data_IF_224573820622
#
_entry.id   IF_224573820622
#
_cell.length_a   1.000
_cell.length_b   1.000
_cell.length_c   1.000
_cell.angle_alpha   90.00
_cell.angle_beta   90.00
_cell.angle_gamma   90.00
#
_symmetry.space_group_name_H-M   'P 1'
#
loop_
_entity.id
_entity.type
_entity.pdbx_description
1 polymer ?
#
# COMPACT_ATOMS: atom_id res chain seq x y z
N UNK A 1 2.56 -19.22 70.94
CA UNK A 1 3.81 -18.08 70.57
C UNK A 1 3.03 -17.51 68.97
N UNK A 2 2.71 -16.53 69.28
CA UNK A 2 2.40 -15.22 68.20
C UNK A 2 2.29 -15.34 66.91
N UNK A 3 0.98 -14.63 66.93
CA UNK A 3 0.40 -14.65 65.68
C UNK A 3 -0.07 -12.93 64.80
N UNK A 4 0.77 -12.81 64.15
CA UNK A 4 0.93 -11.34 63.45
C UNK A 4 0.42 -11.62 62.28
N UNK A 5 -0.59 -10.66 61.89
CA UNK A 5 -1.18 -10.01 60.74
C UNK A 5 -0.44 -8.96 60.52
N UNK A 6 0.35 -8.54 59.57
CA UNK A 6 0.73 -7.14 59.24
C UNK A 6 0.28 -6.76 57.59
N UNK A 7 -0.31 -6.52 56.96
CA UNK A 7 -0.27 -6.21 55.44
C UNK A 7 0.18 -5.16 55.46
N UNK A 8 1.15 -5.22 54.15
CA UNK A 8 2.27 -4.07 53.64
C UNK A 8 1.57 -3.71 52.33
N UNK A 9 0.95 -3.30 51.93
CA UNK A 9 0.67 -2.92 50.46
C UNK A 9 1.77 -1.22 50.17
N UNK A 10 2.74 -2.07 49.47
CA UNK A 10 3.98 -1.34 48.91
C UNK A 10 3.21 -0.62 46.97
N UNK A 11 2.74 0.27 47.29
CA UNK A 11 2.77 0.97 46.20
C UNK A 11 3.88 1.50 45.45
N UNK A 12 3.99 0.63 44.08
CA UNK A 12 5.25 0.94 43.64
C UNK A 12 4.48 2.23 42.03
N UNK A 13 4.67 3.29 42.38
CA UNK A 13 4.54 4.02 41.71
C UNK A 13 4.92 4.21 39.86
N UNK A 14 4.47 3.64 39.28
CA UNK A 14 5.24 3.52 37.91
C UNK A 14 4.90 5.00 37.18
N UNK A 15 6.26 5.95 37.49
CA UNK A 15 6.37 7.56 36.53
C UNK A 15 6.76 6.90 35.06
N UNK A 16 5.68 6.64 34.03
CA UNK A 16 6.07 6.57 32.85
C UNK A 16 6.05 7.48 32.17
N UNK A 17 7.79 8.37 31.52
CA UNK A 17 7.83 9.10 30.71
C UNK A 17 7.68 8.55 29.68
N UNK A 18 6.51 9.28 29.02
CA UNK A 18 6.17 9.15 27.58
C UNK A 18 6.63 10.49 26.38
N UNK A 19 8.41 9.90 26.32
CA UNK A 19 8.74 10.92 25.37
C UNK A 19 8.47 10.10 23.76
N UNK A 20 7.31 11.24 23.82
CA UNK A 20 6.74 11.03 22.19
C UNK A 20 8.22 11.35 20.88
N UNK A 21 8.60 9.92 20.71
CA UNK A 21 9.21 9.41 19.37
C UNK A 21 8.69 10.26 18.50
N UNK A 22 9.96 11.28 17.84
CA UNK A 22 9.36 12.01 16.40
C UNK A 22 8.92 10.97 15.45
N UNK A 23 8.07 10.79 14.89
CA UNK A 23 7.43 10.07 14.05
C UNK A 23 7.97 11.10 12.99
N UNK A 24 9.22 11.07 12.30
CA UNK A 24 9.69 11.99 11.41
C UNK A 24 10.82 11.32 10.43
N UNK A 25 10.51 9.92 9.56
CA UNK A 25 10.91 9.60 7.98
C UNK A 25 10.60 8.22 7.90
N UNK A 26 10.17 7.40 8.77
CA UNK A 26 10.01 6.08 8.47
C UNK A 26 8.55 6.07 8.42
N UNK A 27 7.56 6.89 8.70
CA UNK A 27 6.10 7.17 8.37
C UNK A 27 5.79 7.16 6.80
N UNK A 28 6.85 8.22 6.31
CA UNK A 28 6.47 8.31 5.43
C UNK A 28 7.07 7.20 4.14
N UNK A 29 8.08 6.75 4.59
CA UNK A 29 8.51 5.57 3.79
C UNK A 29 7.62 4.52 3.92
N UNK A 30 7.31 4.45 5.31
CA UNK A 30 5.97 3.62 5.27
C UNK A 30 4.69 3.37 4.61
N UNK A 31 4.36 4.80 4.02
CA UNK A 31 3.29 4.93 3.27
C UNK A 31 3.71 4.51 1.62
N UNK A 32 5.10 4.78 0.96
CA UNK A 32 4.88 3.77 0.05
C UNK A 32 5.52 2.21 0.16
N UNK A 33 5.30 1.38 0.82
CA UNK A 33 5.36 -0.04 1.03
C UNK A 33 3.62 -0.62 0.65
N UNK A 34 3.76 -1.37 0.32
CA UNK A 34 2.71 -2.24 -0.02
C UNK A 34 1.86 -1.28 -1.04
N UNK A 35 0.62 -1.28 -0.99
CA UNK A 35 -0.36 -1.05 -2.20
C UNK A 35 -1.30 -0.10 -2.18
N UNK A 36 -0.88 0.86 -0.95
CA UNK A 36 -2.18 1.78 -0.22
C UNK A 36 -1.79 2.99 -0.98
N UNK A 37 -1.14 3.39 -2.31
CA UNK A 37 -0.81 4.69 -2.86
C UNK A 37 -0.77 3.87 -4.17
N UNK A 38 -0.75 2.27 -4.58
CA UNK A 38 -0.71 2.85 -5.59
C UNK A 38 -2.52 2.75 -6.50
N UNK A 39 -2.33 3.27 -7.79
CA UNK A 39 -3.21 3.55 -8.31
C UNK A 39 -3.45 2.27 -9.67
N UNK A 40 -2.45 2.53 -10.43
CA UNK A 40 -1.85 0.94 -11.30
C UNK A 40 -0.37 1.15 -11.65
N UNK A 41 -0.45 -0.27 -12.31
CA UNK A 41 1.19 -1.01 -12.64
C UNK A 41 1.06 -0.96 -14.16
N UNK A 42 2.09 -0.71 -15.07
CA UNK A 42 2.40 -0.78 -16.43
C UNK A 42 3.83 -1.48 -16.71
N UNK A 43 3.43 -2.60 -17.47
CA UNK A 43 4.60 -3.64 -17.45
C UNK A 43 4.66 -3.62 -19.20
N UNK A 44 5.94 -3.07 -19.62
CA UNK A 44 5.31 -2.85 -20.83
C UNK A 44 4.06 -2.28 -21.96
N UNK A 45 3.58 -2.58 -22.50
CA UNK A 45 1.95 -2.78 -22.51
C UNK A 45 0.95 -3.78 -22.04
N UNK A 46 1.69 -4.28 -21.08
CA UNK A 46 0.48 -5.41 -19.66
C UNK A 46 -0.41 -3.92 -19.09
N UNK A 47 -1.04 -3.92 -18.53
CA UNK A 47 -1.79 -3.01 -17.30
C UNK A 47 -2.47 -3.60 -16.19
N UNK A 48 -2.20 -3.47 -15.00
CA UNK A 48 -2.66 -4.37 -14.31
C UNK A 48 -3.34 -3.33 -13.24
N UNK A 49 -4.76 -3.10 -12.54
CA UNK A 49 -4.87 -2.19 -12.04
C UNK A 49 -4.53 -2.76 -9.97
N UNK A 50 -4.40 -1.57 -9.14
CA UNK A 50 -4.33 -2.61 -7.83
C UNK A 50 -4.55 -3.42 -7.27
N UNK A 51 -6.11 -3.77 -7.76
CA UNK A 51 -6.74 -5.11 -7.28
C UNK A 51 -6.39 -6.32 -7.25
N UNK A 52 -5.49 -6.11 -8.58
CA UNK A 52 -4.82 -7.39 -9.65
C UNK A 52 -3.49 -7.64 -8.61
N UNK A 53 -2.81 -6.33 -8.09
CA UNK A 53 -1.43 -6.42 -7.70
C UNK A 53 -1.45 -7.26 -6.58
N UNK A 54 -2.72 -6.73 -5.45
CA UNK A 54 -3.15 -7.05 -4.22
C UNK A 54 -3.09 -8.67 -4.32
N UNK A 55 -4.41 -8.92 -4.80
CA UNK A 55 -4.50 -10.20 -5.13
C UNK A 55 -3.71 -11.16 -5.54
N UNK A 56 -3.08 -10.76 -6.30
CA UNK A 56 -1.57 -11.53 -7.03
C UNK A 56 -0.62 -11.19 -5.68
N UNK A 57 -0.41 -10.72 -4.53
CA UNK A 57 0.48 -10.46 -3.21
C UNK A 57 -0.36 -11.60 -2.49
N UNK A 58 -1.33 -11.42 -2.37
CA UNK A 58 -1.99 -12.07 -1.29
C UNK A 58 -2.24 -13.50 -1.71
N UNK A 59 -1.95 -14.03 -2.54
CA UNK A 59 -2.05 -15.18 -3.25
C UNK A 59 -0.40 -15.41 -3.17
N UNK A 60 0.33 -15.12 -3.68
CA UNK A 60 1.79 -15.21 -3.47
C UNK A 60 2.38 -15.49 -1.71
N UNK A 61 1.65 -14.35 -0.70
CA UNK A 61 1.70 -14.76 0.57
C UNK A 61 1.01 -15.58 0.85
N UNK A 62 0.42 -16.24 0.79
CA UNK A 62 -0.40 -17.13 1.46
C UNK A 62 0.21 -18.37 1.04
N UNK A 63 0.63 -18.94 -0.39
CA UNK A 63 1.38 -19.90 -0.28
C UNK A 63 2.77 -19.96 -0.01
N UNK A 64 3.18 -18.99 0.21
CA UNK A 64 4.51 -18.53 0.66
C UNK A 64 4.70 -18.94 2.46
N UNK A 65 4.04 -18.68 2.85
CA UNK A 65 2.96 -18.87 4.58
C UNK A 65 2.93 -20.85 4.51
N UNK A 66 2.52 -20.99 3.51
CA UNK A 66 1.59 -22.67 3.51
C UNK A 66 2.88 -23.28 3.46
N UNK A 67 4.03 -22.79 2.91
CA UNK A 67 5.59 -23.38 1.93
C UNK A 67 5.11 -24.57 0.52
N UNK A 68 4.26 -24.03 0.44
CA UNK A 68 3.18 -24.61 -1.06
C UNK A 68 3.71 -23.58 -2.07
N UNK A 69 3.87 -23.87 -3.48
CA UNK A 69 4.02 -23.51 -4.96
C UNK A 69 2.68 -23.92 -6.03
N UNK A 70 3.23 -23.22 -6.74
CA UNK A 70 2.05 -23.57 -7.86
C UNK A 70 3.07 -23.37 -9.40
N UNK A 71 2.63 -24.39 -10.23
CA UNK A 71 3.37 -24.75 -11.62
C UNK A 71 5.07 -25.21 -11.48
N UNK A 72 5.58 -25.60 -12.70
CA UNK A 72 6.70 -26.11 -12.71
C UNK A 72 7.94 -25.02 -12.52
N UNK A 73 7.91 -23.49 -12.85
CA UNK A 73 8.94 -23.11 -11.81
C UNK A 73 8.42 -22.22 -10.38
N UNK A 74 7.29 -23.20 -9.55
CA UNK A 74 7.58 -23.32 -8.24
C UNK A 74 7.01 -22.19 -7.69
N UNK A 75 6.06 -21.61 -8.06
CA UNK A 75 5.99 -19.93 -7.64
C UNK A 75 5.13 -19.78 -6.40
N UNK A 76 5.04 -19.20 -5.35
CA UNK A 76 6.50 -18.18 -5.29
C UNK A 76 7.52 -18.82 -4.92
N UNK A 77 8.66 -17.76 -5.14
CA UNK A 77 10.21 -18.46 -4.99
C UNK A 77 10.87 -17.34 -4.66
N UNK A 78 12.40 -17.37 -4.40
CA UNK A 78 13.31 -15.94 -3.84
C UNK A 78 13.41 -15.46 -5.01
N UNK A 79 13.63 -14.46 -4.89
CA UNK A 79 13.83 -13.50 -5.81
C UNK A 79 15.29 -13.22 -5.56
N UNK A 80 16.37 -13.01 -6.24
CA UNK A 80 17.64 -12.78 -5.55
C UNK A 80 18.19 -11.44 -6.30
N UNK A 81 17.06 -10.93 -6.69
CA UNK A 81 17.67 -9.18 -7.38
C UNK A 81 19.37 -8.95 -8.25
N UNK A 82 19.66 -9.77 -9.16
CA UNK A 82 20.92 -9.91 -9.43
C UNK A 82 20.84 -8.78 -10.34
N UNK A 83 19.81 -8.10 -11.07
CA UNK A 83 19.79 -7.11 -11.81
C UNK A 83 20.05 -5.74 -11.00
N UNK A 84 19.88 -5.50 -9.66
CA UNK A 84 19.82 -4.54 -8.34
C UNK A 84 18.73 -4.18 -8.80
N UNK A 85 17.81 -4.42 -8.83
CA UNK A 85 16.47 -3.27 -8.90
C UNK A 85 16.32 -2.84 -7.76
N UNK A 86 15.51 -1.47 -7.70
CA UNK A 86 15.15 -0.94 -6.48
C UNK A 86 13.73 -0.72 -6.24
N UNK A 87 13.66 -1.66 -4.91
CA UNK A 87 12.79 -1.62 -4.58
C UNK A 87 11.76 -0.89 -3.37
N UNK A 88 10.82 -0.64 -3.29
CA UNK A 88 10.11 0.12 -2.09
C UNK A 88 10.51 -0.59 -0.62
N UNK A 89 11.14 -1.75 -0.28
CA UNK A 89 11.47 -2.27 1.05
C UNK A 89 12.64 -2.88 0.43
N UNK A 90 13.89 -3.45 1.21
CA UNK A 90 14.94 -4.17 1.63
C UNK A 90 14.52 -5.84 1.18
N UNK A 91 14.83 -6.49 0.85
CA UNK A 91 14.22 -8.02 0.96
C UNK A 91 15.02 -8.59 2.40
N UNK A 92 14.60 -10.33 2.41
CA UNK A 92 14.67 -10.93 1.50
C UNK A 92 13.11 -11.08 0.38
N UNK A 93 13.67 -11.11 -1.06
CA UNK A 93 12.47 -11.35 -1.58
C UNK A 93 11.70 -12.85 -1.44
N UNK A 94 10.21 -12.18 -2.16
CA UNK A 94 9.62 -13.51 -2.70
C UNK A 94 9.03 -12.65 -4.52
N UNK A 95 9.12 -13.49 -5.33
CA UNK A 95 8.68 -13.13 -6.85
C UNK A 95 7.37 -14.39 -6.83
N UNK A 96 6.43 -13.39 -7.49
CA UNK A 96 5.10 -14.52 -7.79
C UNK A 96 4.47 -14.00 -9.30
N UNK A 97 4.17 -14.72 -10.18
CA UNK A 97 3.25 -14.18 -11.52
C UNK A 97 1.81 -13.55 -11.47
N UNK A 98 2.09 -12.26 -12.26
CA UNK A 98 0.63 -11.58 -12.27
C UNK A 98 0.18 -11.43 -13.70
N UNK A 99 -0.78 -11.70 -13.68
CA UNK A 99 -1.57 -12.25 -15.40
C UNK A 99 -3.00 -11.30 -15.23
N UNK A 100 -3.25 -11.07 -16.04
CA UNK A 100 -4.36 -10.25 -16.79
C UNK A 100 -5.49 -10.96 -16.28
N UNK A 101 -5.86 -11.78 -16.68
CA UNK A 101 -7.20 -13.17 -16.40
C UNK A 101 -7.04 -13.70 -15.29
N UNK A 102 -6.95 -13.07 -14.06
CA UNK A 102 -6.09 -12.96 -12.60
C UNK A 102 -5.29 -13.79 -11.64
N UNK A 103 -5.71 -14.30 -10.27
CA UNK A 103 -4.69 -14.87 -10.04
C UNK A 103 -4.01 -16.11 -10.60
N UNK A 104 -2.65 -16.42 -10.57
CA UNK A 104 -1.93 -17.42 -11.11
C UNK A 104 -2.39 -18.43 -10.55
N UNK A 105 -2.14 -20.18 -11.52
CA UNK A 105 -2.93 -20.84 -10.98
C UNK A 105 -1.95 -22.23 -11.36
N UNK A 106 -0.66 -21.76 -11.70
CA UNK A 106 0.30 -22.85 -12.08
C UNK A 106 0.60 -22.87 -13.61
N UNK A 107 -0.34 -22.64 -14.37
CA UNK A 107 0.24 -22.05 -16.30
C UNK A 107 1.06 -21.99 -16.50
N UNK A 108 1.53 -21.42 -17.72
CA UNK A 108 2.57 -20.26 -18.21
C UNK A 108 2.48 -19.17 -17.26
N UNK A 109 3.32 -18.50 -16.46
CA UNK A 109 3.62 -17.72 -15.74
C UNK A 109 3.86 -15.89 -16.93
N UNK A 110 3.53 -15.93 -17.86
CA UNK A 110 3.84 -14.86 -18.48
C UNK A 110 5.21 -14.19 -18.09
N UNK A 111 5.53 -13.19 -18.46
CA UNK A 111 6.88 -12.34 -18.18
C UNK A 111 7.03 -11.45 -17.28
N UNK A 112 5.64 -11.32 -16.71
CA UNK A 112 5.48 -10.11 -15.32
C UNK A 112 4.93 -11.08 -14.26
N UNK A 113 5.57 -10.31 -13.17
CA UNK A 113 6.03 -10.52 -11.55
C UNK A 113 5.76 -9.68 -10.32
N UNK A 114 5.29 -9.94 -9.46
CA UNK A 114 5.63 -9.05 -8.19
C UNK A 114 6.15 -9.60 -7.65
N UNK A 115 6.41 -8.08 -6.87
CA UNK A 115 7.60 -8.86 -6.01
C UNK A 115 7.23 -8.55 -4.81
N UNK A 116 7.52 -9.15 -3.02
CA UNK A 116 6.80 -9.04 -2.20
C UNK A 116 8.22 -9.82 -1.21
N UNK A 117 8.15 -8.62 0.27
CA UNK A 117 8.71 -9.04 1.40
C UNK A 117 7.89 -9.78 2.51
N UNK A 118 8.25 -11.08 2.55
CA UNK A 118 7.24 -12.19 3.14
C UNK A 118 7.50 -11.56 4.65
N UNK A 119 8.20 -10.95 5.24
CA UNK A 119 9.00 -10.21 6.59
C UNK A 119 8.68 -9.37 6.85
N UNK A 120 8.31 -8.31 6.31
CA UNK A 120 8.35 -7.03 6.17
C UNK A 120 8.30 -6.40 7.59
N UNK A 121 9.10 -5.85 8.52
CA UNK A 121 9.28 -5.00 10.08
C UNK A 121 8.06 -6.33 10.41
N UNK A 122 7.25 -5.69 11.32
CA UNK A 122 6.66 -6.09 12.31
C UNK A 122 4.98 -6.06 11.52
N UNK A 123 5.00 -5.92 9.87
CA UNK A 123 3.83 -6.08 9.23
C UNK A 123 3.43 -7.42 8.31
N UNK A 124 4.91 -7.92 8.34
CA UNK A 124 4.88 -9.57 7.93
C UNK A 124 4.45 -9.44 6.30
N UNK A 125 3.68 -9.93 5.86
CA UNK A 125 4.09 -9.83 3.78
C UNK A 125 3.49 -8.59 3.16
N UNK A 126 3.96 -8.17 2.28
CA UNK A 126 4.30 -6.85 1.86
C UNK A 126 4.54 -6.92 0.60
N UNK A 127 3.90 -6.13 -0.71
CA UNK A 127 4.53 -5.68 -1.56
C UNK A 127 5.31 -4.64 -2.02
N UNK A 128 6.24 -5.11 -2.83
CA UNK A 128 7.40 -4.07 -2.81
C UNK A 128 7.63 -3.44 -3.57
N UNK A 129 6.97 -4.36 -5.27
CA UNK A 129 7.23 -3.75 -6.78
C UNK A 129 6.70 -4.55 -7.39
N UNK A 130 6.82 -4.32 -8.94
CA UNK A 130 6.30 -5.05 -9.99
C UNK A 130 7.60 -5.28 -11.09
N UNK A 131 8.05 -6.17 -11.38
CA UNK A 131 9.02 -6.27 -12.25
C UNK A 131 8.66 -7.39 -14.12
N UNK A 132 9.04 -6.81 -14.69
CA UNK A 132 9.08 -7.66 -15.92
C UNK A 132 10.02 -8.24 -17.32
N UNK A 133 9.71 -9.06 -17.35
CA UNK A 133 11.33 -9.67 -18.49
C UNK A 133 11.15 -9.00 -19.62
N UNK A 134 10.16 -8.17 -19.85
CA UNK A 134 9.94 -7.39 -21.19
C UNK A 134 10.84 -5.91 -21.41
N UNK A 135 11.68 -6.16 -22.49
CA UNK A 135 12.57 -5.06 -22.29
C UNK A 135 13.52 -4.90 -21.35
N UNK A 136 13.66 -6.42 -20.87
CA UNK A 136 15.04 -6.30 -20.51
C UNK A 136 16.65 -7.01 -20.90
N UNK A 137 17.60 -6.10 -20.92
CA UNK A 137 18.54 -6.67 -21.33
C UNK A 137 19.21 -7.76 -21.62
N UNK A 138 18.76 -8.74 -21.12
CA UNK A 138 18.87 -10.04 -20.91
C UNK A 138 17.94 -10.76 -20.99
N UNK A 139 18.10 -12.36 -21.70
CA UNK A 139 16.98 -13.12 -21.88
C UNK A 139 16.14 -13.55 -20.67
N UNK A 140 16.62 -13.41 -19.65
CA UNK A 140 16.12 -13.94 -17.98
C UNK A 140 16.00 -12.64 -17.23
N UNK A 141 16.33 -11.71 -18.19
CA UNK A 141 16.81 -10.43 -16.76
C UNK A 141 15.10 -9.87 -16.44
N UNK A 142 15.38 -8.82 -15.48
CA UNK A 142 13.89 -8.15 -15.18
C UNK A 142 14.19 -6.47 -15.08
N UNK A 143 13.14 -5.70 -15.30
CA UNK A 143 13.24 -4.38 -15.52
C UNK A 143 12.29 -4.28 -14.42
N UNK A 144 12.16 -3.16 -13.88
CA UNK A 144 10.89 -2.60 -12.74
C UNK A 144 9.70 -2.30 -13.98
N UNK A 145 8.53 -2.41 -13.60
CA UNK A 145 7.15 -2.10 -14.35
C UNK A 145 7.56 -0.15 -13.29
N UNK A 146 6.43 -0.17 -14.74
CA UNK A 146 6.24 1.49 -13.73
C UNK A 146 4.79 1.78 -12.80
N UNK A 147 5.39 2.10 -11.74
CA UNK A 147 3.99 2.64 -11.20
C UNK A 147 3.86 4.03 -11.11
N UNK A 148 1.69 3.93 -11.09
CA UNK A 148 1.47 5.09 -10.61
C UNK A 148 0.79 5.46 -9.03
N UNK A 149 0.73 6.99 -8.97
CA UNK A 149 0.43 6.81 -7.31
C UNK A 149 -1.00 7.66 -7.16
N UNK A 150 -1.68 7.41 -5.88
CA UNK A 150 -2.82 8.35 -5.81
C UNK A 150 -2.35 9.29 -5.00
N UNK A 151 -1.53 9.68 -4.90
CA UNK A 151 -1.02 10.99 -4.24
C UNK A 151 0.29 11.46 -5.29
N UNK A 152 0.05 11.92 -6.38
CA UNK A 152 1.59 12.33 -6.83
C UNK A 152 1.26 12.28 -8.53
N UNK A 153 1.10 12.45 -9.21
CA UNK A 153 1.69 12.39 -10.35
C UNK A 153 3.21 13.08 -9.98
N UNK A 154 3.56 11.67 -10.29
CA UNK A 154 5.06 11.59 -10.38
C UNK A 154 5.63 12.69 -11.61
N UNK A 155 6.77 13.17 -11.56
CA UNK A 155 7.40 14.75 -11.87
C UNK A 155 7.69 14.18 -13.65
N UNK A 156 7.01 14.88 -14.50
CA UNK A 156 7.26 14.93 -15.61
C UNK A 156 7.68 16.46 -15.48
N UNK A 157 8.42 16.95 -15.47
CA UNK A 157 9.34 18.18 -16.04
C UNK A 157 8.72 18.49 -17.26
N UNK A 158 8.28 19.91 -17.42
CA UNK A 158 7.64 20.66 -18.60
C UNK A 158 7.19 22.06 -18.18
N UNK A 159 8.11 23.14 -18.21
CA UNK A 159 8.45 24.45 -17.91
C UNK A 159 6.96 24.84 -18.18
N UNK A 160 5.78 25.81 -17.70
CA UNK A 160 4.53 26.64 -17.63
C UNK A 160 4.30 27.20 -16.65
N UNK A 161 5.25 28.68 -17.03
CA UNK A 161 4.47 29.60 -15.37
C UNK A 161 3.22 29.84 -14.73
N UNK A 162 2.66 29.90 -14.09
CA UNK A 162 1.58 30.37 -13.52
C UNK A 162 1.39 31.24 -12.24
N UNK A 163 1.46 32.27 -12.42
CA UNK A 163 1.08 33.37 -11.45
C UNK A 163 0.09 33.07 -10.37
N UNK A 164 0.18 33.33 -8.94
CA UNK A 164 -0.85 33.17 -8.37
C UNK A 164 -2.36 34.06 -8.12
N UNK A 165 -3.05 33.05 -7.60
CA UNK A 165 -4.53 33.68 -6.33
C UNK A 165 -5.47 34.56 -7.34
N UNK A 166 -6.73 33.69 -6.63
CA UNK A 166 -7.56 34.74 -5.27
C UNK A 166 -8.77 34.48 -5.92
N UNK A 167 -9.28 33.42 -5.29
CA UNK A 167 -11.02 33.65 -5.33
C UNK A 167 -11.29 33.06 -3.55
N UNK A 168 -11.93 34.30 -2.94
CA UNK A 168 -12.80 34.71 -1.91
C UNK A 168 -13.86 33.86 -1.47
N UNK A 169 -14.47 33.61 -0.82
CA UNK A 169 -16.13 32.75 -0.46
C UNK A 169 -16.46 34.14 0.19
N UNK A 170 -18.17 33.96 -0.32
CA UNK A 170 -19.16 34.28 0.34
C UNK A 170 -20.53 33.98 -0.03
N UNK A 171 -21.58 33.67 0.17
CA UNK A 171 -23.07 33.96 0.41
C UNK A 171 -23.67 32.76 -0.57
N UNK A 172 -24.64 32.28 -0.48
CA UNK A 172 -25.79 33.02 -0.94
C UNK A 172 -27.20 33.07 0.14
N UNK A 173 -28.06 33.95 0.31
CA UNK A 173 -29.43 34.35 0.35
C UNK A 173 -30.07 33.79 -0.26
N UNK A 174 -31.36 33.45 -0.38
CA UNK A 174 -33.04 33.48 -0.95
C UNK A 174 -33.42 32.11 -0.80
N UNK A 175 -33.98 31.89 0.20
CA UNK A 175 -35.91 31.29 0.54
C UNK A 175 -36.86 32.06 0.18
N UNK A 176 -37.91 31.64 -0.49
CA UNK A 176 -38.65 32.36 -1.12
C UNK A 176 -39.94 31.75 -0.37
N UNK A 177 -40.85 32.87 0.41
CA UNK A 177 -41.83 32.50 0.99
C UNK A 177 -43.33 32.80 0.07
N UNK A 178 -44.39 31.36 0.21
CA UNK A 178 -45.67 31.94 -0.28
C UNK A 178 -46.35 32.21 0.88
N UNK A 179 -47.15 33.28 0.65
CA UNK A 179 -48.24 33.22 1.77
C UNK A 179 -49.92 32.90 1.08
N UNK A 180 -49.91 31.96 1.94
CA UNK A 180 -51.67 32.00 1.77
C UNK A 180 -52.65 31.55 2.93
N UNK A 181 -53.32 32.76 3.28
CA UNK A 181 -54.18 33.19 4.39
C UNK A 181 -55.47 31.94 4.81
N UNK A 182 -55.55 31.03 5.90
CA UNK A 182 -56.95 31.40 6.53
C UNK A 182 -57.00 31.69 7.60
N UNK A 183 -58.58 32.02 7.72
CA UNK A 183 -59.07 32.88 8.33
C UNK A 183 -59.54 31.89 9.76
N UNK A 184 -59.49 33.07 10.69
CA UNK A 184 -60.27 32.18 12.07
C UNK A 184 -61.93 31.93 11.55
N UNK A 185 -62.22 30.92 12.75
CA UNK A 185 -63.66 30.96 13.57
C UNK A 185 -63.44 30.34 14.67
N UNK A 186 -63.78 30.55 16.16
CA UNK A 186 -63.90 29.93 17.67
C UNK A 186 -64.68 29.11 17.72
N UNK A 187 -65.07 28.16 18.32
CA UNK A 187 -66.05 27.61 18.91
C UNK A 187 -65.34 27.21 20.26
#
# INVERSE_FOLDING_TARGET
MVNIKSTIVLAFAVLAAANPVPAGSDAALAKRQGTSSLDAVRCADARYSRRQVEEATAEGCRLHAAKETLGNSKYPHTFNNRESLVFAASGPYQEFPIIASGNYTGRAPGADRIVFNPNYQSRGCVYVGTMTHTGAPTRNGFVLCNETTTSGSSSSDGNGTSAAVGVSASGPLAVVLPVLSFLALAA
#
